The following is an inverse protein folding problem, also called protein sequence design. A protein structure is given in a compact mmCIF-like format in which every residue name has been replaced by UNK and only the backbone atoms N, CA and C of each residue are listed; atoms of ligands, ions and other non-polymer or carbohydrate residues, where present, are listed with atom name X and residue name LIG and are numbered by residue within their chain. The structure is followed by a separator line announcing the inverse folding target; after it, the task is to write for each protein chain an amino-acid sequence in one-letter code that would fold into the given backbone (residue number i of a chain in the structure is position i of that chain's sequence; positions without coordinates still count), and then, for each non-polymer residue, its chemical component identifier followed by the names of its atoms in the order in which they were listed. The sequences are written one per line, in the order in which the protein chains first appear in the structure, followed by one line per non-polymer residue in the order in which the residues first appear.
data_IF_611364226800
#
_entry.id   IF_611364226800
#
_cell.length_a   1.000
_cell.length_b   1.000
_cell.length_c   1.000
_cell.angle_alpha   90.00
_cell.angle_beta   90.00
_cell.angle_gamma   90.00
#
_symmetry.space_group_name_H-M   'P 1'
#
loop_
_entity.id
_entity.type
_entity.pdbx_description
1 polymer ?
#
# COMPACT_ATOMS: atom_id res chain seq x y z
N UNK A 1 -2.69 -13.92 -16.93
CA UNK A 1 -1.43 -13.61 -15.49
C UNK A 1 -2.55 -14.04 -14.44
N UNK A 2 -1.66 -14.82 -13.83
CA UNK A 2 -1.75 -15.66 -12.62
C UNK A 2 -1.77 -14.24 -11.62
N UNK A 3 -2.77 -14.62 -10.56
CA UNK A 3 -2.89 -13.96 -9.77
C UNK A 3 -2.26 -14.21 -8.26
N UNK A 4 -1.62 -12.86 -7.83
CA UNK A 4 -1.26 -13.81 -5.88
C UNK A 4 -2.26 -13.90 -5.35
N UNK A 5 -1.90 -14.92 -4.01
CA UNK A 5 -2.85 -14.96 -2.96
C UNK A 5 -2.42 -13.63 -1.65
N UNK A 6 -3.23 -13.16 -1.23
CA UNK A 6 -2.94 -12.32 -0.77
C UNK A 6 -3.42 -13.06 0.89
N UNK A 7 -1.79 -12.83 1.82
CA UNK A 7 -1.81 -13.45 3.14
C UNK A 7 -2.55 -12.29 3.83
N UNK A 8 -2.94 -12.83 5.27
CA UNK A 8 -3.84 -12.24 5.91
C UNK A 8 -2.73 -12.28 7.30
N UNK A 9 -3.24 -11.12 8.26
CA UNK A 9 -3.08 -10.52 9.10
C UNK A 9 -2.30 -11.71 10.07
N UNK A 10 -2.76 -13.06 10.39
CA UNK A 10 -2.11 -14.01 10.64
C UNK A 10 -0.60 -14.10 10.44
N UNK A 11 -0.67 -13.83 9.40
CA UNK A 11 0.66 -14.52 8.89
C UNK A 11 1.95 -13.32 9.40
N UNK A 12 2.77 -14.24 9.95
CA UNK A 12 4.07 -13.54 10.52
C UNK A 12 4.68 -12.47 9.51
N UNK A 13 4.89 -12.69 8.56
CA UNK A 13 5.56 -11.99 7.44
C UNK A 13 5.45 -10.74 7.33
N UNK A 14 3.45 -10.17 7.83
CA UNK A 14 3.44 -9.33 7.61
C UNK A 14 3.82 -8.05 8.92
N UNK A 15 4.61 -8.54 9.22
CA UNK A 15 5.13 -7.67 10.66
C UNK A 15 6.47 -7.47 10.38
N UNK A 16 6.84 -8.38 9.48
CA UNK A 16 8.67 -7.86 9.17
C UNK A 16 9.25 -6.59 8.68
N UNK A 17 9.93 -6.44 8.29
CA UNK A 17 10.78 -5.07 7.52
C UNK A 17 10.38 -5.18 6.56
N UNK A 18 10.32 -4.95 5.04
CA UNK A 18 10.74 -4.99 3.81
C UNK A 18 12.27 -4.49 3.22
N UNK A 19 12.94 -5.47 2.27
CA UNK A 19 14.06 -4.70 2.27
C UNK A 19 13.64 -3.88 0.75
N UNK A 20 14.92 -3.28 0.88
CA UNK A 20 15.25 -2.57 -0.34
C UNK A 20 14.84 -3.34 -1.65
N UNK A 21 14.71 -2.78 -3.31
CA UNK A 21 14.74 -3.12 -3.86
C UNK A 21 16.25 -2.69 -5.01
N UNK A 22 17.42 -3.65 -5.20
CA UNK A 22 18.56 -3.21 -5.18
C UNK A 22 18.87 -2.70 -7.05
N UNK A 23 18.17 -3.54 -7.42
CA UNK A 23 17.89 -3.12 -9.00
C UNK A 23 16.38 -3.71 -9.63
N UNK A 24 16.26 -2.97 -10.36
CA UNK A 24 14.93 -3.32 -11.06
C UNK A 24 14.81 -4.34 -12.23
N UNK A 25 14.99 -5.35 -11.55
CA UNK A 25 14.38 -6.47 -12.65
C UNK A 25 13.58 -6.57 -14.05
N UNK A 26 13.68 -7.11 -14.35
CA UNK A 26 12.22 -7.35 -15.55
C UNK A 26 11.61 -8.67 -14.63
N UNK A 27 11.78 -9.67 -13.57
CA UNK A 27 10.69 -9.99 -12.74
C UNK A 27 10.51 -9.14 -12.07
N UNK A 28 11.03 -7.85 -11.24
CA UNK A 28 10.64 -6.60 -10.38
C UNK A 28 9.54 -6.09 -10.67
N UNK A 29 9.56 -6.36 -12.60
CA UNK A 29 8.64 -5.29 -13.11
C UNK A 29 7.13 -6.22 -13.19
N UNK A 30 7.54 -7.47 -13.98
CA UNK A 30 6.26 -8.66 -13.73
C UNK A 30 5.70 -8.90 -12.51
N UNK A 31 6.06 -8.82 -11.14
CA UNK A 31 5.89 -8.33 -9.85
C UNK A 31 4.57 -7.29 -9.69
N UNK A 32 5.13 -6.08 -9.92
CA UNK A 32 4.27 -5.12 -10.11
C UNK A 32 2.85 -5.23 -10.82
N UNK A 33 3.25 -5.78 -12.38
CA UNK A 33 2.32 -5.94 -12.94
C UNK A 33 1.28 -6.84 -11.99
N UNK A 34 1.27 -7.84 -12.15
CA UNK A 34 1.01 -8.68 -11.21
C UNK A 34 0.41 -8.59 -10.00
N UNK A 35 0.66 -7.63 -9.01
CA UNK A 35 0.14 -7.19 -7.84
C UNK A 35 -0.57 -5.96 -7.89
N UNK A 36 -0.91 -4.93 -9.34
CA UNK A 36 -1.71 -4.45 -9.44
C UNK A 36 -2.67 -5.51 -10.30
N UNK A 37 -3.03 -6.00 -10.95
CA UNK A 37 -4.12 -7.34 -11.17
C UNK A 37 -4.60 -7.74 -10.15
N UNK A 38 -3.75 -8.48 -9.19
CA UNK A 38 -4.19 -8.89 -7.89
C UNK A 38 -5.08 -8.06 -6.88
N UNK A 39 -4.61 -6.81 -7.07
CA UNK A 39 -5.66 -5.51 -6.39
C UNK A 39 -6.64 -5.30 -6.65
N UNK A 40 -7.06 -4.95 -8.08
CA UNK A 40 -8.12 -4.85 -8.75
C UNK A 40 -8.65 -5.89 -8.74
N UNK A 41 -8.70 -7.36 -8.73
CA UNK A 41 -9.47 -8.27 -8.78
C UNK A 41 -10.13 -8.83 -7.42
N UNK A 42 -9.36 -7.90 -6.32
CA UNK A 42 -9.83 -8.13 -4.98
C UNK A 42 -10.58 -7.07 -4.36
N UNK A 43 -11.09 -5.42 -5.50
CA UNK A 43 -11.84 -4.57 -5.51
C UNK A 43 -11.01 -4.06 -4.76
N UNK A 44 -9.75 -3.75 -3.86
CA UNK A 44 -8.76 -3.22 -3.51
C UNK A 44 -8.39 -1.74 -4.20
N UNK A 45 -7.86 -1.01 -3.38
CA UNK A 45 -7.14 0.24 -3.83
C UNK A 45 -5.59 0.62 -4.04
N UNK A 46 -5.38 -0.33 -3.03
CA UNK A 46 -3.51 -0.53 -2.89
C UNK A 46 -3.37 -1.85 -2.37
N UNK A 47 -2.02 -2.04 -2.61
CA UNK A 47 -1.47 -3.48 -2.33
C UNK A 47 0.35 -3.44 -1.90
N UNK A 48 0.47 -3.94 -1.15
CA UNK A 48 2.14 -3.69 -0.66
C UNK A 48 2.56 -5.10 -1.20
N UNK A 49 3.68 -5.43 -1.52
CA UNK A 49 4.62 -6.78 -1.73
C UNK A 49 4.37 -7.29 -0.61
N UNK A 50 4.44 -7.15 1.04
CA UNK A 50 4.35 -7.92 1.79
C UNK A 50 3.33 -8.83 1.79
N UNK A 51 2.54 -8.16 1.08
CA UNK A 51 0.60 -8.78 1.07
C UNK A 51 0.53 -9.96 0.41
N UNK A 52 1.54 -10.23 -0.61
CA UNK A 52 1.64 -11.54 -1.58
C UNK A 52 3.03 -12.14 -1.12
N UNK A 53 3.30 -11.83 0.03
CA UNK A 53 4.32 -13.00 0.82
C UNK A 53 5.37 -12.15 -0.06
N UNK A 54 5.79 -11.11 -0.07
CA UNK A 54 7.13 -10.83 -1.12
C UNK A 54 7.79 -9.50 0.22
N UNK A 55 8.47 -9.95 0.80
CA UNK A 55 9.19 -8.86 1.09
C UNK A 55 10.48 -7.69 0.57
N UNK A 56 9.87 -7.03 0.31
CA UNK A 56 10.64 -6.23 -0.85
C UNK A 56 9.64 -4.99 -0.73
N UNK A 57 10.45 -3.74 -0.87
CA UNK A 57 9.76 -1.91 -0.92
C UNK A 57 9.42 -1.74 -1.92
N UNK A 58 7.80 -2.24 -2.21
CA UNK A 58 7.13 -1.81 -3.53
C UNK A 58 5.70 -2.11 -3.29
N UNK A 59 5.40 -0.86 -3.98
CA UNK A 59 3.22 -0.93 -3.52
C UNK A 59 3.01 -0.11 -4.83
N UNK A 60 1.68 -0.75 -4.79
CA UNK A 60 0.42 -0.29 -6.07
C UNK A 60 -0.46 0.32 -5.78
N UNK A 61 -0.57 1.03 -6.26
CA UNK A 61 -1.99 1.95 -5.76
C UNK A 61 -2.96 2.79 -6.76
N UNK A 62 -4.11 2.90 -6.74
CA UNK A 62 -5.24 3.22 -7.64
C UNK A 62 -6.52 3.44 -6.71
N UNK A 63 -6.62 4.45 -7.22
CA UNK A 63 -7.96 5.07 -6.48
C UNK A 63 -8.81 5.74 -7.20
N UNK A 64 -9.14 5.61 -8.47
CA UNK A 64 -10.31 5.76 -9.44
C UNK A 64 -9.67 6.73 -10.01
N UNK A 65 -11.26 6.70 -10.61
CA UNK A 65 -11.34 8.36 -11.38
C UNK A 65 -10.89 9.51 -10.72
N UNK A 66 -10.74 9.80 -9.16
CA UNK A 66 -10.20 10.81 -8.82
C UNK A 66 -9.06 11.00 -8.40
N UNK A 67 -8.32 9.87 -8.98
CA UNK A 67 -7.01 9.80 -9.36
C UNK A 67 -5.74 10.02 -10.45
N UNK A 68 -4.24 9.98 -10.18
CA UNK A 68 -3.78 10.17 -11.15
C UNK A 68 -3.20 8.66 -12.20
N UNK A 69 -4.34 7.53 -11.86
CA UNK A 69 -4.30 6.43 -12.24
C UNK A 69 -3.54 5.27 -11.68
N UNK A 70 -2.93 4.17 -11.74
CA UNK A 70 -2.38 3.61 -11.28
C UNK A 70 -1.14 3.59 -11.22
N UNK A 71 -0.39 3.56 -9.83
CA UNK A 71 0.93 3.93 -9.32
C UNK A 71 1.77 2.86 -9.49
N UNK A 72 2.89 2.71 -9.59
CA UNK A 72 3.77 1.31 -9.14
C UNK A 72 5.25 1.86 -8.69
N UNK A 73 5.62 1.87 -7.46
CA UNK A 73 5.95 2.69 -6.50
C UNK A 73 7.18 1.47 -6.22
N UNK A 74 8.22 2.01 -6.86
CA UNK A 74 9.57 0.96 -5.89
C UNK A 74 10.34 2.26 -4.88
N UNK A 75 10.85 1.10 -3.51
CA UNK A 75 11.63 2.16 -2.69
C UNK A 75 10.88 3.33 -2.42
N UNK A 76 9.74 3.39 -1.81
CA UNK A 76 8.98 4.61 -1.66
C UNK A 76 9.49 5.90 -0.36
N UNK A 77 9.59 6.60 -0.18
CA UNK A 77 9.90 7.08 0.64
C UNK A 77 8.83 8.49 0.83
N UNK A 78 8.44 8.90 2.11
CA UNK A 78 7.43 10.21 2.74
C UNK A 78 9.09 10.74 3.12
N UNK A 79 8.78 11.91 2.19
CA UNK A 79 9.54 12.93 2.82
C UNK A 79 8.92 14.44 3.46
N UNK A 80 7.22 14.50 3.07
CA UNK A 80 7.34 15.35 4.10
C UNK A 80 5.71 15.11 4.06
N UNK A 81 5.06 15.26 5.58
CA UNK A 81 3.97 15.05 6.02
C UNK A 81 3.41 16.79 6.39
N UNK A 82 1.84 16.56 5.89
CA UNK A 82 1.40 17.79 6.81
C UNK A 82 -0.28 17.23 6.69
N UNK A 83 -0.68 18.34 8.03
CA UNK A 83 -2.03 18.21 8.33
C UNK A 83 -2.82 17.06 8.71
N UNK A 84 -3.64 16.84 9.24
CA UNK A 84 -4.35 15.85 9.72
C UNK A 84 -5.78 15.21 9.20
N UNK A 85 -6.23 14.01 8.53
CA UNK A 85 -7.39 13.33 8.46
C UNK A 85 -7.71 12.47 8.83
N UNK A 86 -9.07 12.08 9.00
CA UNK A 86 -9.53 10.93 10.22
C UNK A 86 -10.22 10.25 9.34
N UNK A 87 -10.03 8.94 8.92
CA UNK A 87 -11.76 8.19 8.42
C UNK A 87 -11.45 6.76 8.40
N UNK A 88 -12.29 5.89 8.04
CA UNK A 88 -12.21 5.01 7.59
C UNK A 88 -11.47 4.03 6.89
N UNK A 89 -10.28 3.22 7.51
CA UNK A 89 -10.12 2.29 6.69
C UNK A 89 -10.15 0.74 6.85
N UNK A 90 -9.78 0.16 5.57
CA UNK A 90 -9.64 -1.35 5.72
C UNK A 90 -8.74 -2.39 4.91
N UNK A 91 -8.44 -3.28 5.11
CA UNK A 91 -7.29 -4.09 4.56
C UNK A 91 -7.43 -5.40 3.78
N UNK A 92 -6.94 -5.47 2.46
CA UNK A 92 -7.39 -7.06 1.99
C UNK A 92 -6.76 -8.00 3.15
N UNK A 93 -5.64 -7.59 3.85
CA UNK A 93 -5.04 -8.60 4.81
C UNK A 93 -5.84 -8.80 5.84
N UNK A 94 -6.69 -7.83 6.60
CA UNK A 94 -7.27 -8.17 7.11
C UNK A 94 -9.22 -7.63 6.74
N UNK A 95 -9.56 -8.99 6.45
CA UNK A 95 -10.91 -9.17 5.84
C UNK A 95 -12.15 -8.82 7.09
N UNK A 96 -13.33 -8.09 6.87
CA UNK A 96 -14.00 -7.78 7.46
C UNK A 96 -14.08 -7.15 9.08
N UNK A 97 -12.27 -6.29 8.88
CA UNK A 97 -12.59 -5.37 9.63
C UNK A 97 -12.16 -4.13 9.35
N UNK A 98 -12.53 -3.15 10.16
CA UNK A 98 -12.53 -1.97 9.71
C UNK A 98 -12.14 -0.88 11.25
N UNK A 99 -11.45 0.63 10.63
CA UNK A 99 -10.75 1.15 12.03
C UNK A 99 -11.00 2.73 11.59
N UNK A 100 -11.40 3.77 12.24
CA UNK A 100 -10.79 4.72 12.19
C UNK A 100 -9.57 5.25 12.52
N UNK A 101 -8.49 5.92 11.51
CA UNK A 101 -6.90 5.75 11.17
C UNK A 101 -7.12 6.86 11.15
N UNK A 102 -5.82 7.80 11.84
CA UNK A 102 -5.59 9.24 11.92
C UNK A 102 -4.49 9.26 10.59
N UNK A 103 -4.70 9.95 9.75
CA UNK A 103 -3.15 10.01 9.12
C UNK A 103 -3.30 11.52 8.72
N UNK A 104 -1.97 11.49 8.10
CA UNK A 104 -1.45 13.05 7.47
C UNK A 104 -2.40 13.65 6.02
N UNK A 105 -3.34 14.56 6.01
CA UNK A 105 -4.02 15.09 4.97
C UNK A 105 -3.02 15.02 3.98
N UNK A 106 -1.74 15.64 3.86
CA UNK A 106 -0.69 15.82 2.37
C UNK A 106 0.66 14.68 3.03
N UNK A 107 0.59 14.60 1.94
CA UNK A 107 2.41 13.79 1.72
C UNK A 107 2.86 14.28 0.44
N UNK A 108 4.11 13.39 0.76
CA UNK A 108 5.09 14.00 -0.35
C UNK A 108 5.89 12.64 -0.36
N UNK A 109 5.92 12.21 -1.73
CA UNK A 109 6.58 10.72 -1.49
C UNK A 109 7.36 10.71 -2.99
N UNK A 110 8.99 10.20 -2.38
CA UNK A 110 9.87 9.86 -3.01
C UNK A 110 9.78 8.31 -3.69
N UNK A 111 10.16 7.95 -5.05
CA UNK A 111 9.78 6.75 -5.51
C UNK A 111 10.42 6.53 -6.92
N UNK A 112 10.92 5.28 -7.23
CA UNK A 112 11.02 4.77 -8.60
C UNK A 112 9.97 3.95 -9.18
N UNK A 113 10.07 4.21 -10.83
CA UNK A 113 8.72 3.78 -11.35
C UNK A 113 9.55 2.30 -11.96
N UNK A 114 8.66 1.26 -12.32
CA UNK A 114 8.94 0.29 -13.17
C UNK A 114 10.01 0.57 -14.51
N UNK A 115 10.44 1.63 -14.56
CA UNK A 115 11.02 2.36 -15.67
C UNK A 115 12.65 2.77 -15.34
N UNK A 116 12.75 2.96 -14.12
CA UNK A 116 14.10 3.05 -13.10
C UNK A 116 13.97 4.63 -12.94
N UNK A 117 12.76 4.98 -13.22
CA UNK A 117 12.63 6.82 -12.78
C UNK A 117 12.29 7.36 -12.03
N UNK A 118 13.32 8.15 -11.21
CA UNK A 118 12.99 8.49 -9.87
C UNK A 118 11.55 9.78 -9.90
N UNK A 119 10.43 9.75 -9.40
CA UNK A 119 9.08 10.66 -9.43
C UNK A 119 9.49 10.90 -7.89
N UNK A 120 8.28 12.16 -7.73
CA UNK A 120 7.69 12.56 -6.58
C UNK A 120 6.59 12.63 -6.92
N UNK A 121 5.85 12.74 -6.45
CA UNK A 121 4.42 12.20 -5.93
C UNK A 121 3.84 12.96 -4.86
N UNK A 122 3.01 14.30 -4.99
CA UNK A 122 2.48 14.81 -3.64
C UNK A 122 0.76 14.47 -3.98
N UNK A 123 0.42 14.17 -2.56
CA UNK A 123 -0.78 13.60 -2.40
C UNK A 123 -1.49 14.04 -1.24
N UNK A 124 -2.95 14.42 -1.53
CA UNK A 124 -3.83 14.83 -0.83
C UNK A 124 -4.93 14.20 -0.43
N UNK A 125 -5.79 13.65 1.34
CA UNK A 125 -6.98 13.55 1.31
C UNK A 125 -6.91 11.53 0.71
N UNK A 126 -7.60 11.33 0.36
CA UNK A 126 -7.69 9.69 -0.02
C UNK A 126 -6.89 8.93 -0.22
N UNK A 127 -5.83 9.96 -1.60
CA UNK A 127 -4.33 9.48 -2.49
C UNK A 127 -3.44 9.77 -1.29
N UNK A 128 -3.29 10.46 -0.37
CA UNK A 128 -2.36 10.57 0.78
C UNK A 128 -2.95 9.21 2.01
N UNK A 129 -4.01 9.01 1.71
CA UNK A 129 -4.13 8.03 3.25
C UNK A 129 -4.27 6.84 2.59
N UNK A 130 -3.99 6.35 0.95
CA UNK A 130 -3.83 5.29 0.55
C UNK A 130 -2.12 5.34 0.39
N UNK A 131 -1.32 6.24 0.54
CA UNK A 131 -0.21 5.72 0.17
C UNK A 131 0.16 5.46 1.26
N UNK A 132 -0.02 6.23 2.31
CA UNK A 132 0.86 6.19 3.53
C UNK A 132 0.43 4.72 4.35
N UNK A 133 -0.71 4.24 4.24
CA UNK A 133 -1.42 2.76 4.60
C UNK A 133 -0.48 1.55 3.70
N UNK A 134 -0.44 1.58 2.57
CA UNK A 134 0.82 0.86 1.91
C UNK A 134 2.60 0.84 2.38
N UNK A 135 2.74 2.09 2.51
CA UNK A 135 3.56 2.15 2.73
C UNK A 135 4.61 1.82 4.59
N UNK A 136 3.47 2.06 5.06
CA UNK A 136 3.34 1.27 6.53
C UNK A 136 3.53 -0.24 6.20
N UNK A 137 2.63 -1.05 5.51
CA UNK A 137 2.81 -2.47 5.64
C UNK A 137 4.70 -2.71 5.07
N UNK A 138 5.56 -1.86 4.48
CA UNK A 138 6.52 -1.80 4.32
C UNK A 138 7.48 -2.08 5.76
N UNK A 139 6.81 -1.04 6.47
CA UNK A 139 7.66 -1.36 8.21
C UNK A 139 7.30 -1.99 9.05
N UNK A 140 6.22 -3.08 8.37
CA UNK A 140 5.47 -4.04 8.96
C UNK A 140 4.44 -3.71 9.82
N UNK A 141 3.57 -2.33 9.46
CA UNK A 141 2.70 -1.71 10.26
C UNK A 141 1.65 -1.69 9.56
N UNK A 142 -0.01 -2.14 9.91
CA UNK A 142 -0.98 -2.86 10.12
C UNK A 142 -1.81 -1.48 10.34
N UNK A 143 -3.14 -0.98 9.42
CA UNK A 143 -3.98 0.06 10.24
C UNK A 143 -4.71 -0.42 11.78
N UNK A 144 -4.96 -1.94 11.64
CA UNK A 144 -5.31 -2.19 13.10
C UNK A 144 -4.39 -1.84 14.15
N UNK A 145 -3.09 -1.44 14.19
CA UNK A 145 -1.97 -1.16 14.68
C UNK A 145 -2.06 0.49 15.50
N UNK A 146 -2.61 0.82 14.45
CA UNK A 146 -2.99 2.31 14.66
C UNK A 146 -4.54 3.32 14.82
N UNK A 147 -5.16 2.13 14.38
CA UNK A 147 -6.94 2.91 14.48
C UNK A 147 -7.61 2.63 15.74
N UNK A 148 -8.65 3.62 16.06
CA UNK A 148 -9.24 3.77 17.04
C UNK A 148 -10.59 3.13 16.80
N UNK A 149 -11.42 2.92 17.50
CA UNK A 149 -12.37 1.96 17.28
C UNK A 149 -12.92 1.04 16.33
N UNK A 150 -11.97 -0.22 16.37
CA UNK A 150 -12.09 -1.28 15.59
C UNK A 150 -13.25 -1.70 15.53
N UNK A 151 -13.78 -1.88 14.44
CA UNK A 151 -14.92 -2.57 14.23
C UNK A 151 -15.22 -4.19 13.06
N UNK A 152 -15.72 -5.11 13.55
CA UNK A 152 -15.94 -6.14 12.52
C UNK A 152 -16.91 -6.61 12.23
N UNK A 153 -17.43 -6.82 10.43
CA UNK A 153 -18.20 -7.11 9.77
C UNK A 153 -18.88 -7.72 10.30
N UNK A 154 -20.36 -8.22 10.63
CA UNK A 154 -20.63 -9.33 11.14
C UNK A 154 -21.59 -9.66 9.76
N UNK A 155 -21.05 -11.23 9.69
CA UNK A 155 -21.81 -12.18 9.03
C UNK A 155 -23.39 -12.65 8.51
#
# INVERSE_FOLDING_TARGET
MDLYEVVTKEDKLLRKKSQEVPSITPNVVRMLDRMLETMYASNGVGLAAPQVGILKRAVVVDIGEDGPGPLKLINPVILERSGEQDGPEGCLSCPGMWGMVKRSYYVKVEALTPEGDEVIIEAEDFLARALQHEIDHLEGVLFIDIASEIEYEQQ
#
